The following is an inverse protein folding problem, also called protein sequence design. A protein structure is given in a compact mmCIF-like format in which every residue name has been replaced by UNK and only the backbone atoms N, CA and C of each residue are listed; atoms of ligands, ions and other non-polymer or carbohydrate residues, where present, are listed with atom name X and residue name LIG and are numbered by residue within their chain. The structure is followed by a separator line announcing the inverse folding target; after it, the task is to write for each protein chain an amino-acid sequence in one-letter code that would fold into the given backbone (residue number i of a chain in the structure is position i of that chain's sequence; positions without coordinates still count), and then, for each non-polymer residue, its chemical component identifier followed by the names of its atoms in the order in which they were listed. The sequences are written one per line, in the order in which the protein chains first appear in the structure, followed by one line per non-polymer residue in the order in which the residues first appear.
data_IF_182590616758
#
_entry.id   IF_182590616758
#
_cell.length_a   1.000
_cell.length_b   1.000
_cell.length_c   1.000
_cell.angle_alpha   90.00
_cell.angle_beta   90.00
_cell.angle_gamma   90.00
#
_symmetry.space_group_name_H-M   'P 1'
#
loop_
_entity.id
_entity.type
_entity.pdbx_description
1 polymer ?
#
# COMPACT_ATOMS: atom_id res chain seq x y z
N UNK A 1 -11.37 -1.49 -22.07
CA UNK A 1 -10.38 -2.26 -22.32
C UNK A 1 -8.31 -1.79 -21.33
N UNK A 2 -7.44 -2.30 -20.56
CA UNK A 2 -7.17 -2.07 -20.45
C UNK A 2 -5.65 -1.37 -21.01
N UNK A 3 -5.48 -0.15 -21.29
CA UNK A 3 -4.13 0.30 -21.96
C UNK A 3 -2.95 0.06 -21.17
N UNK A 4 -2.43 -1.23 -21.50
CA UNK A 4 -0.92 -1.41 -20.70
C UNK A 4 -0.05 -0.59 -21.50
N UNK A 5 0.28 0.14 -22.25
CA UNK A 5 1.15 1.04 -22.70
C UNK A 5 1.28 2.27 -21.32
N UNK A 6 0.19 2.54 -20.79
CA UNK A 6 0.04 3.86 -20.13
C UNK A 6 0.59 3.22 -18.84
N UNK A 7 0.64 1.78 -18.38
CA UNK A 7 1.03 1.47 -16.99
C UNK A 7 2.44 1.07 -17.24
N UNK A 8 2.86 1.47 -15.99
CA UNK A 8 4.71 1.39 -15.85
C UNK A 8 5.36 2.07 -16.81
N UNK A 9 5.38 3.26 -17.17
CA UNK A 9 6.49 3.89 -18.10
C UNK A 9 6.13 2.93 -19.71
N UNK A 10 4.89 2.85 -19.86
CA UNK A 10 4.23 2.94 -21.32
C UNK A 10 4.35 1.02 -21.17
N UNK A 11 4.60 0.56 -20.37
CA UNK A 11 4.97 -1.52 -20.58
C UNK A 11 5.01 -2.52 -19.66
N UNK A 12 3.72 -2.85 -19.90
CA UNK A 12 3.29 -3.78 -18.83
C UNK A 12 3.00 -5.33 -19.28
N UNK A 13 3.26 -6.37 -19.19
CA UNK A 13 2.56 -7.49 -19.96
C UNK A 13 1.77 -7.76 -19.22
N UNK A 14 0.25 -8.19 -20.31
CA UNK A 14 -0.65 -8.31 -19.17
C UNK A 14 -0.72 -9.83 -18.51
N UNK A 15 0.45 -10.47 -18.09
CA UNK A 15 0.55 -11.21 -17.27
C UNK A 15 1.04 -11.01 -15.71
N UNK A 16 1.56 -10.12 -16.19
CA UNK A 16 2.39 -8.94 -15.15
C UNK A 16 0.75 -8.08 -14.49
N UNK A 17 0.19 -7.80 -15.40
CA UNK A 17 -0.99 -7.09 -14.37
C UNK A 17 -1.95 -8.41 -14.08
N UNK A 18 -1.82 -8.91 -14.64
CA UNK A 18 -3.03 -10.76 -14.20
C UNK A 18 -2.47 -10.55 -12.65
N UNK A 19 -1.56 -11.01 -12.49
CA UNK A 19 -0.62 -11.80 -11.54
C UNK A 19 -0.69 -10.70 -10.31
N UNK A 20 -0.03 -9.17 -10.91
CA UNK A 20 0.15 -8.31 -9.96
C UNK A 20 -0.68 -7.05 -9.26
N UNK A 21 -1.24 -6.69 -10.23
CA UNK A 21 -2.24 -5.70 -10.43
C UNK A 21 -3.91 -5.58 -10.43
N UNK A 22 -4.09 -6.62 -10.37
CA UNK A 22 -5.47 -7.60 -10.35
C UNK A 22 -6.29 -7.47 -9.45
N UNK A 23 -7.19 -6.74 -8.66
CA UNK A 23 -7.88 -6.61 -7.86
C UNK A 23 -8.43 -7.83 -7.96
N UNK A 24 -7.85 -8.55 -6.29
CA UNK A 24 -8.37 -10.08 -5.96
C UNK A 24 -8.11 -11.28 -6.76
N UNK A 25 -6.31 -10.83 -7.81
CA UNK A 25 -5.48 -10.93 -8.19
C UNK A 25 -4.88 -12.15 -7.52
N UNK A 26 -3.77 -13.33 -7.78
CA UNK A 26 -3.02 -14.21 -6.99
C UNK A 26 -2.12 -13.69 -5.96
N UNK A 27 -1.69 -12.34 -6.86
CA UNK A 27 -0.14 -11.58 -5.94
C UNK A 27 -1.42 -10.31 -5.08
N UNK A 28 -2.85 -10.62 -5.20
CA UNK A 28 -3.23 -9.30 -3.92
C UNK A 28 -3.24 -9.67 -2.86
N UNK A 29 -2.38 -9.45 -2.04
CA UNK A 29 -1.96 -9.97 0.00
C UNK A 29 -2.56 -9.08 0.10
N UNK A 30 -2.53 -7.54 -0.21
CA UNK A 30 -3.03 -6.75 0.82
C UNK A 30 -4.84 -6.13 0.27
N UNK A 31 -5.46 -6.43 0.36
CA UNK A 31 -7.00 -6.57 -0.20
C UNK A 31 -7.95 -5.38 0.08
N UNK A 32 -7.15 -4.16 0.43
CA UNK A 32 -7.91 -3.16 0.98
C UNK A 32 -8.70 -2.68 -0.54
N UNK A 33 -8.71 -3.07 -1.90
CA UNK A 33 -10.15 -2.72 -2.31
C UNK A 33 -11.14 -3.26 -1.85
N UNK A 34 -11.35 -4.41 -0.84
CA UNK A 34 -12.52 -4.71 -0.07
C UNK A 34 -13.15 -4.03 1.02
N UNK A 35 -12.31 -3.13 0.81
CA UNK A 35 -12.70 -1.95 1.82
C UNK A 35 -12.31 -2.54 3.63
N UNK A 36 -12.62 -1.45 4.60
CA UNK A 36 -11.99 -1.75 5.93
C UNK A 36 -12.30 -2.71 6.27
N UNK A 37 -13.31 -3.89 5.80
CA UNK A 37 -13.58 -4.70 6.33
C UNK A 37 -12.91 -5.79 5.72
N UNK A 38 -12.11 -5.68 4.42
CA UNK A 38 -11.56 -6.77 3.95
C UNK A 38 -10.93 -7.42 4.79
N UNK A 39 -10.49 -8.74 3.99
CA UNK A 39 -9.54 -9.91 5.06
C UNK A 39 -8.10 -10.34 4.61
N UNK A 40 -7.33 -10.14 4.74
CA UNK A 40 -6.17 -10.93 4.19
C UNK A 40 -5.51 -11.84 5.51
N UNK A 41 -5.38 -13.13 4.88
CA UNK A 41 -4.71 -14.14 5.90
C UNK A 41 -3.20 -13.80 5.99
N UNK A 42 -2.26 -13.54 4.83
CA UNK A 42 -1.04 -13.08 5.23
C UNK A 42 -0.82 -11.83 5.95
N UNK A 43 -1.35 -10.64 5.58
CA UNK A 43 -1.61 -9.57 7.11
C UNK A 43 -1.65 -10.18 8.40
N UNK A 44 -2.98 -10.71 8.55
CA UNK A 44 -2.72 -11.45 9.60
C UNK A 44 -2.30 -12.67 10.30
N UNK A 45 -1.55 -13.29 9.68
CA UNK A 45 -0.41 -14.13 10.11
C UNK A 45 0.95 -13.75 10.87
N UNK A 46 0.72 -12.00 10.56
CA UNK A 46 2.14 -11.46 11.06
C UNK A 46 2.15 -11.03 12.38
N UNK A 47 3.10 -11.73 13.10
CA UNK A 47 2.95 -11.81 14.72
C UNK A 47 4.18 -10.71 15.06
N UNK A 48 4.71 -10.57 14.11
CA UNK A 48 6.18 -9.19 14.75
C UNK A 48 5.62 -7.45 14.37
N UNK A 49 6.08 -6.76 15.48
CA UNK A 49 5.41 -5.49 15.31
C UNK A 49 6.08 -4.91 13.88
N UNK A 50 4.79 -4.01 13.60
CA UNK A 50 5.38 -3.52 11.66
C UNK A 50 5.27 -1.95 11.50
N UNK A 51 5.83 -1.41 11.07
CA UNK A 51 5.38 0.15 10.90
C UNK A 51 5.26 0.51 9.31
N UNK A 52 4.22 0.73 9.41
CA UNK A 52 3.96 1.29 7.75
C UNK A 52 3.76 2.68 7.97
N UNK A 53 4.27 2.52 6.45
CA UNK A 53 5.02 4.09 6.04
C UNK A 53 3.98 4.42 4.63
N UNK A 54 3.58 5.18 4.41
CA UNK A 54 2.95 6.08 3.00
C UNK A 54 2.46 7.37 3.19
N UNK A 55 2.45 8.03 1.79
CA UNK A 55 2.15 9.50 1.66
C UNK A 55 1.10 9.20 1.31
N UNK A 56 0.47 10.40 1.89
CA UNK A 56 -0.99 10.50 1.58
C UNK A 56 -1.37 11.17 0.10
N UNK A 57 -0.31 11.15 -0.77
CA UNK A 57 -0.47 11.47 -2.29
C UNK A 57 0.11 10.37 -3.25
N UNK A 58 -0.06 8.84 -2.45
CA UNK A 58 0.14 7.70 -2.75
C UNK A 58 -0.34 7.44 -3.92
N UNK A 59 -0.05 7.30 -4.90
CA UNK A 59 -1.02 6.59 -6.32
C UNK A 59 -1.57 5.06 -6.08
N UNK A 60 -0.34 4.15 -5.52
CA UNK A 60 -0.50 2.90 -5.86
C UNK A 60 -1.02 2.26 -4.13
N UNK A 61 -0.49 3.41 -3.38
CA UNK A 61 -1.62 2.42 -2.22
C UNK A 61 -3.27 3.19 -1.99
N UNK A 62 -2.90 4.27 -2.21
CA UNK A 62 -4.37 4.82 -2.14
C UNK A 62 -5.00 4.78 -3.25
N UNK A 63 -6.01 2.98 -3.49
CA UNK A 63 -6.65 2.96 -4.42
C UNK A 63 -7.93 3.37 -4.16
N UNK A 64 -8.10 3.48 -2.72
CA UNK A 64 -9.20 3.46 -1.68
C UNK A 64 -9.01 4.86 -0.90
N UNK A 65 -9.97 5.46 -0.39
CA UNK A 65 -9.88 7.09 0.43
C UNK A 65 -8.99 6.11 1.92
N UNK A 66 -7.74 7.47 2.12
CA UNK A 66 -6.51 7.25 2.84
C UNK A 66 -7.80 6.48 4.67
N UNK A 67 -8.45 6.82 5.19
CA UNK A 67 -9.20 6.44 6.19
C UNK A 67 -9.56 4.48 6.25
N UNK A 68 -9.75 4.39 4.79
CA UNK A 68 -10.51 2.92 4.51
C UNK A 68 -9.26 2.25 4.59
N UNK A 69 -8.34 2.61 3.97
CA UNK A 69 -6.58 2.07 4.27
C UNK A 69 -6.55 1.75 5.24
N UNK A 70 -5.97 2.77 6.21
CA UNK A 70 -5.60 3.19 7.51
C UNK A 70 -6.50 1.78 8.23
N UNK A 71 -7.69 1.65 8.23
CA UNK A 71 -8.49 1.06 8.88
C UNK A 71 -8.61 -0.43 9.08
N UNK A 72 -8.59 -0.78 7.14
CA UNK A 72 -8.06 -2.14 6.71
C UNK A 72 -6.82 -2.84 7.01
N UNK A 73 -5.80 -2.30 7.39
CA UNK A 73 -3.78 -2.33 7.61
C UNK A 73 -4.55 -2.62 9.02
N UNK A 74 -4.76 -1.81 10.08
CA UNK A 74 -5.56 -2.08 11.20
C UNK A 74 -5.66 -3.46 11.81
N UNK A 75 -7.06 -3.40 10.85
CA UNK A 75 -8.18 -4.51 11.58
C UNK A 75 -7.64 -5.88 11.01
N UNK A 76 -5.90 -5.87 10.07
CA UNK A 76 -5.82 -7.12 9.55
C UNK A 76 -4.58 -7.48 10.35
N UNK A 77 -3.81 -6.52 10.51
CA UNK A 77 -1.99 -6.31 11.14
C UNK A 77 -2.24 -6.33 12.42
N UNK A 78 -1.95 -7.12 13.57
CA UNK A 78 -2.11 -7.50 14.68
C UNK A 78 -1.10 -6.27 15.91
N UNK A 79 -0.21 -6.08 15.42
CA UNK A 79 0.33 -5.16 15.83
C UNK A 79 1.43 -3.87 14.88
N UNK A 80 0.58 -3.00 14.61
CA UNK A 80 0.79 -2.09 13.43
C UNK A 80 1.25 -0.84 14.03
N UNK A 81 1.94 0.32 13.23
CA UNK A 81 1.80 1.59 13.42
C UNK A 81 1.59 2.22 12.00
N UNK A 82 0.94 3.19 11.96
CA UNK A 82 0.59 3.39 10.59
C UNK A 82 1.21 5.04 10.24
N UNK A 83 2.49 5.68 9.79
CA UNK A 83 3.00 7.28 9.56
C UNK A 83 2.95 7.64 8.30
N UNK A 84 2.01 8.56 8.22
CA UNK A 84 1.78 9.13 6.78
C UNK A 84 2.19 10.24 6.98
N UNK A 85 2.81 10.46 5.69
CA UNK A 85 3.86 11.96 4.90
C UNK A 85 2.82 12.55 4.39
N UNK A 86 2.46 13.63 4.85
CA UNK A 86 2.12 14.74 3.97
C UNK A 86 2.73 14.91 3.14
N UNK A 87 2.01 15.10 1.74
CA UNK A 87 2.68 15.45 0.59
C UNK A 87 3.32 14.69 0.02
N UNK A 88 3.56 13.30 0.42
CA UNK A 88 4.54 12.38 -0.80
C UNK A 88 4.12 11.42 -1.27
N UNK A 89 4.59 11.35 -2.41
CA UNK A 89 4.06 10.25 -3.16
C UNK A 89 4.17 8.50 -3.19
N UNK A 90 4.20 7.83 -3.94
CA UNK A 90 4.97 6.61 -3.72
C UNK A 90 6.48 6.25 -4.01
N UNK A 91 6.67 7.42 -4.18
CA UNK A 91 8.70 6.96 -4.64
C UNK A 91 9.03 7.87 -3.24
N UNK A 92 8.50 8.78 -2.48
CA UNK A 92 8.69 10.20 -1.97
C UNK A 92 9.70 11.35 -1.96
N UNK A 93 8.99 11.36 -3.34
CA UNK A 93 9.85 12.51 -4.38
C UNK A 93 10.01 13.90 -3.43
N UNK A 94 11.21 14.66 -3.28
CA UNK A 94 11.56 15.46 -2.25
C UNK A 94 11.17 15.23 -0.83
N UNK A 95 10.87 13.93 -0.45
CA UNK A 95 10.48 13.89 0.95
C UNK A 95 11.70 12.59 2.07
N UNK A 96 12.53 12.48 1.49
CA UNK A 96 13.55 11.32 1.82
C UNK A 96 14.16 11.85 3.29
N UNK A 97 14.06 13.40 3.61
CA UNK A 97 14.72 13.96 5.45
C UNK A 97 13.27 13.75 5.89
N UNK A 98 12.17 13.90 5.53
CA UNK A 98 11.15 13.12 6.55
C UNK A 98 10.94 11.88 6.55
N UNK A 99 11.03 11.04 5.39
CA UNK A 99 11.03 9.59 5.58
C UNK A 99 11.91 8.96 6.88
N UNK A 100 13.10 9.51 6.29
CA UNK A 100 14.27 9.35 7.52
C UNK A 100 14.34 9.59 8.87
N UNK A 101 13.39 10.59 8.85
CA UNK A 101 12.91 10.92 10.50
C UNK A 101 12.22 10.09 11.11
N UNK A 102 11.14 9.80 10.33
CA UNK A 102 9.71 9.06 10.91
C UNK A 102 10.59 8.11 11.18
N UNK A 103 11.43 7.06 10.37
CA UNK A 103 11.80 5.50 10.44
C UNK A 103 12.99 6.13 11.90
N UNK A 104 13.71 6.92 12.25
CA UNK A 104 14.31 7.70 12.99
C UNK A 104 13.23 7.43 14.27
N UNK A 105 12.20 8.13 14.50
CA UNK A 105 11.68 8.00 15.63
C UNK A 105 11.13 7.03 16.12
N UNK A 106 10.73 5.72 15.12
CA UNK A 106 9.76 4.63 15.45
C UNK A 106 10.99 3.64 15.86
N UNK A 107 12.25 3.85 15.75
CA UNK A 107 12.94 2.75 16.07
C UNK A 107 14.41 2.91 17.04
#
# INVERSE_FOLDING_TARGET
LIDFSVMANGKIAAETYYYDFLPGGENDFIRYSDGENGKSPILNSINLPVLIIFGNIDECVLTQPIEIVKKYLENNILNCKIEVINGADHSYTNKYEELGKVIEDNF
#
